data_IF_961251006564
#
_entry.id   IF_961251006564
#
_cell.length_a   1.000
_cell.length_b   1.000
_cell.length_c   1.000
_cell.angle_alpha   90.00
_cell.angle_beta   90.00
_cell.angle_gamma   90.00
#
_symmetry.space_group_name_H-M   'P 1'
#
loop_
_entity.id
_entity.type
_entity.pdbx_description
1 polymer ?
#
# COMPACT_ATOMS: atom_id res chain seq x y z
N UNK A 1 -20.52 -3.33 -14.88
CA UNK A 1 -20.76 -3.61 -13.51
C UNK A 1 -19.47 -4.52 -12.70
N UNK A 2 -19.18 -6.13 -13.10
CA UNK A 2 -18.37 -6.37 -12.98
C UNK A 2 -16.55 -5.72 -12.75
N UNK A 3 -16.96 -4.93 -13.74
CA UNK A 3 -15.42 -4.80 -14.24
C UNK A 3 -14.52 -4.10 -12.99
N UNK A 4 -15.08 -2.52 -12.40
CA UNK A 4 -14.25 -2.14 -10.93
C UNK A 4 -13.80 -2.97 -10.01
N UNK A 5 -14.69 -4.15 -9.68
CA UNK A 5 -13.74 -4.59 -8.64
C UNK A 5 -13.03 -5.78 -9.00
N UNK A 6 -13.26 -6.18 -10.83
CA UNK A 6 -11.81 -6.93 -11.20
C UNK A 6 -10.51 -5.88 -11.59
N UNK A 7 -10.57 -4.68 -12.08
CA UNK A 7 -9.60 -3.50 -11.97
C UNK A 7 -8.71 -3.66 -10.79
N UNK A 8 -10.19 -3.59 -9.50
CA UNK A 8 -9.66 -3.37 -7.97
C UNK A 8 -8.98 -4.75 -7.68
N UNK A 9 -8.97 -5.79 -8.17
CA UNK A 9 -8.32 -6.85 -8.33
C UNK A 9 -6.79 -7.30 -8.82
N UNK A 10 -7.05 -6.53 -9.62
CA UNK A 10 -5.84 -6.88 -10.59
C UNK A 10 -4.70 -5.15 -9.73
N UNK A 11 -4.97 -4.00 -9.80
CA UNK A 11 -4.41 -2.86 -9.09
C UNK A 11 -3.81 -3.39 -7.92
N UNK A 12 -4.74 -3.75 -6.70
CA UNK A 12 -3.94 -5.18 -5.68
C UNK A 12 -3.15 -5.96 -5.87
N UNK A 13 -3.54 -6.83 -6.74
CA UNK A 13 -2.04 -7.67 -6.97
C UNK A 13 -1.03 -7.21 -7.68
N UNK A 14 -0.69 -6.23 -8.50
CA UNK A 14 0.80 -4.73 -8.83
C UNK A 14 0.80 -4.76 -7.53
N UNK A 15 -0.02 -3.85 -6.46
CA UNK A 15 0.64 -3.48 -5.31
C UNK A 15 1.27 -3.94 -4.12
N UNK A 16 1.16 -5.18 -4.26
CA UNK A 16 1.32 -6.25 -3.05
C UNK A 16 2.17 -6.92 -4.07
N UNK A 17 2.45 -6.87 -5.23
CA UNK A 17 3.75 -7.63 -6.08
C UNK A 17 4.67 -6.42 -5.70
N UNK A 18 4.68 -5.44 -5.51
CA UNK A 18 5.61 -4.73 -5.43
C UNK A 18 6.52 -4.09 -4.25
N UNK A 19 5.35 -4.72 -3.05
CA UNK A 19 6.08 -5.09 -1.57
C UNK A 19 6.57 -6.33 -1.77
N UNK A 20 6.91 -7.46 -2.84
CA UNK A 20 8.02 -9.07 -2.67
C UNK A 20 8.84 -8.49 -3.01
N UNK A 21 9.15 -7.52 -3.64
CA UNK A 21 10.37 -7.51 -4.18
C UNK A 21 11.64 -6.85 -2.96
N UNK A 22 12.75 -7.02 -3.33
CA UNK A 22 14.08 -7.05 -2.13
C UNK A 22 14.42 -5.80 -1.85
N UNK A 23 13.81 -4.23 -2.99
CA UNK A 23 14.19 -3.30 -2.91
C UNK A 23 12.93 -2.46 -3.56
N UNK A 24 12.66 -1.52 -2.48
CA UNK A 24 10.69 -0.68 -3.30
C UNK A 24 10.55 0.56 -3.98
N UNK A 25 10.30 0.26 -4.83
CA UNK A 25 10.16 1.56 -5.84
C UNK A 25 9.46 2.51 -5.02
N UNK A 26 9.31 3.02 -4.32
CA UNK A 26 8.50 4.14 -3.71
C UNK A 26 7.71 5.26 -4.76
N UNK A 27 7.82 5.56 -5.81
CA UNK A 27 7.58 6.22 -6.52
C UNK A 27 6.40 5.45 -7.46
N UNK A 28 6.92 4.67 -7.77
CA UNK A 28 6.09 3.21 -8.35
C UNK A 28 4.82 3.20 -7.64
N UNK A 29 4.99 2.85 -6.36
CA UNK A 29 4.21 2.86 -5.29
C UNK A 29 2.83 3.48 -4.61
N UNK A 30 3.52 4.98 -4.78
CA UNK A 30 2.69 5.71 -4.72
C UNK A 30 1.85 5.99 -6.31
N UNK A 31 2.62 6.13 -7.18
CA UNK A 31 1.36 6.33 -8.23
C UNK A 31 0.38 5.19 -8.40
N UNK A 32 0.80 3.58 -7.86
CA UNK A 32 -0.87 2.77 -7.59
C UNK A 32 -1.20 3.18 -6.65
N UNK A 33 -0.95 3.33 -5.09
CA UNK A 33 -1.80 4.05 -4.70
C UNK A 33 -2.56 4.83 -4.71
N UNK A 34 -2.08 6.14 -5.41
CA UNK A 34 -3.27 6.86 -5.96
C UNK A 34 -4.35 6.67 -7.03
N UNK A 35 -3.75 5.69 -7.84
CA UNK A 35 -5.14 5.13 -8.88
C UNK A 35 -5.83 3.99 -8.01
N UNK A 36 -5.48 3.65 -7.09
CA UNK A 36 -6.31 2.76 -6.30
C UNK A 36 -7.51 3.44 -5.45
N UNK A 37 -6.74 5.02 -4.81
CA UNK A 37 -7.84 6.15 -4.31
C UNK A 37 -9.01 6.23 -5.19
N UNK A 38 -8.28 6.62 -6.31
CA UNK A 38 -9.12 6.55 -7.63
C UNK A 38 -9.74 5.89 -7.92
N UNK A 39 -9.86 4.64 -8.04
CA UNK A 39 -11.05 3.43 -8.30
C UNK A 39 -11.58 3.70 -7.16
N UNK A 40 -11.07 3.10 -6.08
CA UNK A 40 -12.32 3.11 -4.74
C UNK A 40 -13.32 4.06 -4.61
N UNK A 41 -13.29 4.97 -5.62
CA UNK A 41 -14.63 6.07 -5.61
C UNK A 41 -15.24 5.58 -6.50
N UNK A 42 -15.09 4.68 -7.42
CA UNK A 42 -16.01 4.11 -8.54
C UNK A 42 -16.49 2.91 -7.50
N UNK A 43 -15.85 2.10 -7.34
CA UNK A 43 -16.31 1.20 -6.26
C UNK A 43 -17.52 1.71 -5.36
N UNK A 44 -17.28 2.16 -4.23
CA UNK A 44 -18.44 3.64 -3.95
C UNK A 44 -19.59 3.07 -4.35
N UNK A 45 -19.57 4.10 -5.22
CA UNK A 45 -20.70 4.66 -6.33
C UNK A 45 -21.26 3.25 -7.01
N UNK A 46 -20.52 2.25 -7.52
CA UNK A 46 -21.16 0.61 -7.93
C UNK A 46 -21.70 0.89 -6.61
N UNK A 47 -21.21 0.29 -5.79
CA UNK A 47 -21.94 -0.24 -3.81
C UNK A 47 -23.61 0.91 -3.91
N UNK A 48 -22.91 1.96 -4.16
CA UNK A 48 -24.26 2.91 -3.55
C UNK A 48 -25.78 2.21 -4.55
N UNK A 49 -25.15 2.41 -6.16
CA UNK A 49 -25.94 2.10 -7.21
C UNK A 49 -26.58 0.79 -7.12
N UNK A 50 -25.67 -0.10 -6.98
CA UNK A 50 -26.18 -2.03 -6.59
C UNK A 50 -25.88 -2.24 -5.57
N UNK A 51 -26.64 -2.31 -3.97
CA UNK A 51 -26.32 -2.63 -3.05
C UNK A 51 -26.44 -4.48 -2.85
N UNK A 52 -26.65 -5.00 -3.31
CA UNK A 52 -26.52 -6.31 -3.95
C UNK A 52 -25.30 -7.15 -3.98
N UNK A 53 -24.40 -5.65 -4.60
CA UNK A 53 -22.82 -6.44 -4.82
C UNK A 53 -22.10 -7.15 -3.29
N UNK A 54 -22.31 -6.29 -2.10
CA UNK A 54 -22.26 -6.34 -1.06
C UNK A 54 -22.11 -7.81 -0.57
N UNK A 55 -23.18 -8.57 -1.08
CA UNK A 55 -23.09 -9.95 -0.58
C UNK A 55 -22.36 -11.31 -1.96
N UNK A 56 -21.84 -10.74 -2.90
CA UNK A 56 -21.06 -11.36 -4.02
C UNK A 56 -19.82 -11.66 -3.13
N UNK A 57 -19.21 -12.82 -3.47
CA UNK A 57 -18.37 -13.11 -3.51
C UNK A 57 -16.97 -12.38 -3.58
N UNK A 58 -16.78 -11.57 -5.20
CA UNK A 58 -15.90 -11.02 -5.38
C UNK A 58 -15.73 -9.88 -4.86
N UNK A 59 -17.01 -9.15 -4.08
CA UNK A 59 -16.97 -8.14 -2.67
C UNK A 59 -15.78 -8.57 -1.53
N UNK A 60 -16.78 -9.89 -1.35
CA UNK A 60 -15.71 -10.22 0.08
C UNK A 60 -14.30 -10.42 -0.54
N UNK A 61 -13.69 -11.07 -1.46
CA UNK A 61 -12.88 -11.26 -1.99
C UNK A 61 -11.61 -9.55 -1.62
N UNK A 62 -12.24 -8.48 -2.24
CA UNK A 62 -11.89 -7.71 -2.51
C UNK A 62 -11.59 -7.58 -1.10
N UNK A 63 -12.67 -7.23 0.04
CA UNK A 63 -12.25 -6.96 1.23
C UNK A 63 -11.21 -7.34 1.99
N UNK A 64 -10.84 -8.63 1.86
CA UNK A 64 -9.76 -9.61 1.93
C UNK A 64 -8.78 -9.53 1.63
N UNK A 65 -8.50 -8.79 0.34
CA UNK A 65 -7.11 -8.16 -0.50
C UNK A 65 -6.72 -7.04 -0.23
N UNK A 66 -7.84 -5.95 0.63
CA UNK A 66 -7.54 -4.92 1.50
C UNK A 66 -7.32 -5.06 2.59
N UNK A 67 -7.51 -5.55 3.73
CA UNK A 67 -6.90 -6.29 4.97
C UNK A 67 -5.34 -6.26 4.38
N UNK A 68 -5.28 -7.43 4.09
CA UNK A 68 -3.61 -7.97 3.53
C UNK A 68 -2.92 -6.80 3.15
N UNK A 69 -3.25 -6.01 1.85
CA UNK A 69 -2.80 -5.11 1.52
C UNK A 69 -2.38 -3.79 2.77
N UNK A 70 -3.22 -3.39 3.67
CA UNK A 70 -3.36 -2.37 4.90
C UNK A 70 -2.03 -3.23 5.57
N UNK A 71 -2.28 -4.33 6.02
CA UNK A 71 -1.12 -5.23 6.94
C UNK A 71 0.49 -4.77 6.16
N UNK A 72 0.46 -5.29 4.95
CA UNK A 72 1.63 -5.18 4.03
C UNK A 72 2.55 -3.82 4.20
N UNK A 73 1.57 -2.89 3.76
CA UNK A 73 1.56 -1.22 3.67
C UNK A 73 2.18 -1.12 5.28
N UNK A 74 1.63 -1.27 6.21
CA UNK A 74 2.12 -1.35 7.67
C UNK A 74 3.09 -1.33 8.26
N UNK A 75 3.11 -2.66 7.42
CA UNK A 75 4.74 -3.86 7.79
C UNK A 75 5.82 -2.91 7.27
N UNK A 76 5.57 -2.28 5.93
CA UNK A 76 6.73 -1.80 5.25
C UNK A 76 7.54 -0.15 5.66
N UNK A 77 6.41 0.13 6.02
CA UNK A 77 6.33 1.80 6.67
C UNK A 77 6.96 1.59 8.12
N UNK A 78 6.71 0.45 8.94
CA UNK A 78 7.17 0.50 10.09
C UNK A 78 8.59 -0.25 10.17
N UNK A 79 9.09 -0.83 9.14
CA UNK A 79 10.30 -1.67 8.73
C UNK A 79 11.16 0.40 7.98
N UNK A 80 11.10 0.71 7.07
CA UNK A 80 11.63 2.16 7.00
C UNK A 80 11.87 2.95 8.02
N UNK A 81 10.74 2.92 8.92
CA UNK A 81 10.84 3.69 10.37
C UNK A 81 11.74 3.55 11.37
N UNK A 82 12.11 1.96 11.13
CA UNK A 82 13.21 1.43 12.04
C UNK A 82 14.79 2.09 11.39
N UNK A 83 14.79 1.71 10.16
CA UNK A 83 15.68 1.72 9.41
C UNK A 83 16.14 3.39 9.25
N UNK A 84 15.19 4.18 9.30
CA UNK A 84 16.06 5.69 9.62
C UNK A 84 16.12 6.02 10.74
N UNK A 85 15.73 5.47 11.43
CA UNK A 85 16.13 5.30 12.82
C UNK A 85 17.37 5.11 13.42
N UNK A 86 18.09 3.95 12.87
CA UNK A 86 19.04 3.85 12.62
C UNK A 86 20.41 4.27 11.93
N UNK A 87 19.78 5.32 10.57
CA UNK A 87 20.94 6.16 10.86
C UNK A 87 20.99 7.52 10.74
N UNK A 88 19.45 7.99 11.43
CA UNK A 88 19.92 9.29 12.68
C UNK A 88 20.67 8.87 13.74
N UNK A 89 20.98 7.53 14.16
CA UNK A 89 21.79 6.81 15.32
C UNK A 89 23.31 7.25 14.55
N UNK A 90 23.36 6.71 14.15
CA UNK A 90 24.47 6.79 13.41
C UNK A 90 25.30 8.25 12.55
N UNK A 91 24.49 8.58 11.98
CA UNK A 91 24.63 10.59 11.95
C UNK A 91 25.08 11.30 13.17
N UNK A 92 24.12 10.89 14.07
CA UNK A 92 24.92 11.35 15.27
C UNK A 92 26.25 11.24 15.92
N UNK A 93 26.75 9.92 15.96
CA UNK A 93 27.78 9.77 15.96
C UNK A 93 28.51 10.22 15.51
N UNK A 94 28.61 9.92 13.83
CA UNK A 94 29.62 10.87 13.16
C UNK A 94 29.50 12.05 13.37
N UNK A 95 28.33 13.54 13.73
CA UNK A 95 28.72 14.36 14.13
C UNK A 95 29.67 14.58 15.80
N UNK A 96 29.99 13.37 16.43
CA UNK A 96 30.34 13.63 17.64
C UNK A 96 32.33 13.43 17.20
N UNK A 97 32.00 12.86 16.18
CA UNK A 97 33.92 12.21 15.71
C UNK A 97 33.97 13.73 14.86
N UNK A 98 33.35 14.42 14.07
CA UNK A 98 33.60 15.52 13.57
C UNK A 98 33.92 16.57 14.93
N UNK A 99 33.62 16.98 15.89
CA UNK A 99 34.32 17.28 16.83
C UNK A 99 36.14 17.72 16.76
N UNK A 100 36.10 16.13 16.56
CA UNK A 100 37.83 15.98 17.26
C UNK A 100 38.44 16.05 15.64
N UNK A 101 37.78 16.42 14.68
CA UNK A 101 38.71 16.59 13.39
C UNK A 101 38.78 17.82 12.78
#
# INVERSE_FOLDING_TARGET
MMDELQKLCELDQQIMAKFEISEINTEEIMTLVDNREQLLQNVLHLLDSHPDVKQSSEWYNAITRTRKLVELMQTETTRVGKDLKRYRHGNKSVQQYKKFL
#
